data_IF_713394567736
#
_entry.id   IF_713394567736
#
_cell.length_a   1.000
_cell.length_b   1.000
_cell.length_c   1.000
_cell.angle_alpha   90.00
_cell.angle_beta   90.00
_cell.angle_gamma   90.00
#
_symmetry.space_group_name_H-M   'P 1'
#
loop_
_entity.id
_entity.type
_entity.pdbx_description
1 polymer ?
#
# COMPACT_ATOMS: atom_id res chain seq x y z
N UNK A 1 -2.74 -28.62 -25.01
CA UNK A 1 -2.14 -27.60 -24.07
C UNK A 1 -2.04 -28.24 -22.68
N UNK A 2 -1.10 -27.74 -21.70
CA UNK A 2 -0.80 -27.89 -20.16
C UNK A 2 -1.86 -26.86 -19.71
N UNK A 3 -2.48 -27.70 -18.62
CA UNK A 3 -3.13 -27.14 -17.52
C UNK A 3 -2.90 -26.81 -16.69
N UNK A 4 -3.81 -25.55 -15.91
CA UNK A 4 -3.35 -25.40 -14.63
C UNK A 4 -4.58 -24.78 -13.76
N UNK A 5 -4.37 -25.25 -12.12
CA UNK A 5 -5.30 -25.12 -11.29
C UNK A 5 -5.31 -23.94 -10.10
N UNK A 6 -6.22 -22.96 -10.45
CA UNK A 6 -5.94 -21.68 -9.31
C UNK A 6 -6.57 -21.91 -8.36
N UNK A 7 -6.38 -22.05 -7.43
CA UNK A 7 -7.02 -21.77 -5.64
C UNK A 7 -7.62 -20.54 -5.35
N UNK A 8 -8.71 -19.90 -5.71
CA UNK A 8 -9.03 -18.80 -4.79
C UNK A 8 -9.31 -17.63 -6.48
N UNK A 9 -9.74 -16.51 -5.93
CA UNK A 9 -10.17 -15.78 -6.87
C UNK A 9 -9.99 -14.34 -6.45
N UNK A 10 -9.27 -14.06 -5.37
CA UNK A 10 -9.14 -12.95 -5.17
C UNK A 10 -7.80 -12.18 -5.80
N UNK A 11 -7.16 -11.31 -5.63
CA UNK A 11 -6.74 -10.60 -6.61
C UNK A 11 -5.21 -11.00 -7.10
N UNK A 12 -4.36 -11.66 -5.75
CA UNK A 12 -3.32 -12.58 -6.58
C UNK A 12 -3.65 -13.49 -6.98
N UNK A 13 -4.58 -14.66 -6.51
CA UNK A 13 -5.22 -15.72 -7.52
C UNK A 13 -5.33 -15.38 -8.95
N UNK A 14 -6.16 -13.96 -9.45
CA UNK A 14 -6.66 -13.56 -10.54
C UNK A 14 -5.54 -13.21 -11.38
N UNK A 15 -4.69 -12.75 -10.39
CA UNK A 15 -3.18 -11.94 -11.40
C UNK A 15 -2.20 -12.90 -11.61
N UNK A 16 -2.10 -14.42 -11.05
CA UNK A 16 -1.52 -16.05 -10.97
C UNK A 16 -2.30 -16.63 -12.51
N UNK A 17 -3.54 -16.13 -12.56
CA UNK A 17 -4.40 -17.26 -13.24
C UNK A 17 -4.40 -16.58 -14.91
N UNK A 18 -4.10 -15.00 -15.03
CA UNK A 18 -4.02 -14.54 -15.95
C UNK A 18 -3.08 -14.38 -16.48
N UNK A 19 -1.71 -14.49 -15.05
CA UNK A 19 -0.44 -14.69 -16.00
C UNK A 19 0.27 -15.99 -16.71
N UNK A 20 -0.97 -17.12 -16.11
CA UNK A 20 -0.72 -18.32 -16.77
C UNK A 20 -1.18 -18.22 -17.99
N UNK A 21 -2.78 -18.01 -17.85
CA UNK A 21 -3.04 -18.11 -19.46
C UNK A 21 -2.46 -16.89 -20.06
N UNK A 22 -1.62 -15.84 -19.78
CA UNK A 22 -0.66 -15.73 -21.01
C UNK A 22 0.31 -16.18 -21.09
N UNK A 23 0.55 -17.12 -20.71
CA UNK A 23 1.99 -18.04 -20.62
C UNK A 23 1.59 -19.56 -21.61
N UNK A 24 0.73 -19.46 -22.13
CA UNK A 24 -0.45 -20.62 -22.99
C UNK A 24 -0.99 -22.01 -22.69
N UNK A 25 -1.14 -21.52 -21.15
CA UNK A 25 -2.12 -22.68 -20.54
C UNK A 25 -3.51 -22.94 -20.30
N UNK A 26 -4.23 -23.29 -20.14
CA UNK A 26 -5.13 -23.69 -20.46
C UNK A 26 -5.55 -23.12 -18.43
N UNK A 27 -6.77 -22.65 -17.95
CA UNK A 27 -6.34 -22.35 -16.50
C UNK A 27 -7.79 -22.56 -15.98
N UNK A 28 -8.17 -22.92 -15.22
CA UNK A 28 -9.43 -22.96 -14.51
C UNK A 28 -9.09 -22.58 -12.79
N UNK A 29 -10.02 -21.29 -12.71
CA UNK A 29 -9.61 -20.77 -11.60
C UNK A 29 -11.25 -21.41 -10.53
N UNK A 30 -10.87 -22.08 -9.52
CA UNK A 30 -11.66 -22.51 -8.08
C UNK A 30 -11.88 -20.98 -6.99
N UNK A 31 -13.07 -20.73 -6.67
CA UNK A 31 -13.72 -19.69 -5.67
C UNK A 31 -14.26 -21.03 -4.74
N UNK A 32 -14.39 -20.82 -3.66
CA UNK A 32 -15.06 -20.79 -2.51
C UNK A 32 -16.20 -20.05 -1.96
N UNK A 33 -16.40 -18.88 -2.44
CA UNK A 33 -17.21 -18.27 -2.02
C UNK A 33 -18.25 -17.80 -3.61
N UNK A 34 -19.55 -17.05 -3.67
CA UNK A 34 -20.49 -17.09 -4.83
C UNK A 34 -19.72 -16.29 -5.57
N UNK A 35 -18.94 -15.16 -4.91
CA UNK A 35 -18.17 -14.27 -5.73
C UNK A 35 -16.67 -14.04 -6.32
N UNK A 36 -16.74 -13.57 -6.95
CA UNK A 36 -14.88 -13.36 -7.40
C UNK A 36 -14.07 -12.31 -6.86
N UNK A 37 -13.15 -12.32 -6.58
CA UNK A 37 -12.39 -10.78 -6.01
C UNK A 37 -11.89 -10.90 -4.44
N UNK A 38 -12.27 -11.69 -3.58
CA UNK A 38 -11.51 -12.14 -2.41
C UNK A 38 -11.84 -10.92 -0.99
N UNK A 39 -10.75 -10.07 -1.20
CA UNK A 39 -10.79 -8.84 0.16
C UNK A 39 -10.87 -7.07 -0.71
N UNK A 40 -10.81 -8.06 -2.15
CA UNK A 40 -11.36 -6.44 -2.91
C UNK A 40 -12.64 -6.60 -3.42
N UNK A 41 -13.79 -7.45 -2.63
CA UNK A 41 -14.91 -7.64 -3.11
C UNK A 41 -15.99 -5.96 -2.46
N UNK A 42 -16.95 -5.49 -3.37
CA UNK A 42 -17.55 -4.68 -2.88
C UNK A 42 -19.55 -5.30 -2.66
N UNK A 43 -20.20 -4.60 -2.01
CA UNK A 43 -21.26 -4.98 -1.66
C UNK A 43 -22.23 -3.70 -1.17
N UNK A 44 -23.35 -4.26 -1.47
CA UNK A 44 -24.76 -3.02 -0.31
C UNK A 44 -24.31 -3.58 0.97
N UNK A 45 -24.51 -2.31 2.02
CA UNK A 45 -24.40 -2.22 3.05
C UNK A 45 -25.08 -2.89 3.97
N UNK A 46 -26.30 -3.09 3.77
CA UNK A 46 -27.03 -4.17 4.47
C UNK A 46 -28.76 -3.83 3.61
N UNK A 47 -29.90 -4.94 3.57
CA UNK A 47 -31.01 -4.85 2.97
C UNK A 47 -31.67 -3.49 3.22
N UNK A 48 -31.54 -2.38 4.65
CA UNK A 48 -31.97 -1.61 4.57
C UNK A 48 -31.68 -0.47 3.36
N UNK A 49 -30.09 -0.28 2.91
CA UNK A 49 -29.63 0.21 2.59
C UNK A 49 -28.78 -0.02 1.26
N UNK A 50 -29.83 -0.68 0.27
CA UNK A 50 -28.66 -1.07 -1.02
C UNK A 50 -27.99 -0.56 -2.18
N UNK A 51 -28.23 0.66 -1.66
CA UNK A 51 -27.34 1.67 -2.65
C UNK A 51 -26.44 2.08 -2.12
N UNK A 52 -26.14 1.68 -1.04
CA UNK A 52 -24.91 1.84 -0.31
C UNK A 52 -23.96 1.16 -0.66
N UNK A 53 -22.78 1.50 -1.75
CA UNK A 53 -22.04 0.02 -1.58
C UNK A 53 -20.78 0.53 -0.77
N UNK A 54 -20.61 -1.08 0.08
CA UNK A 54 -19.02 -0.56 0.60
C UNK A 54 -18.00 -1.75 0.05
N UNK A 55 -16.90 -1.78 0.42
CA UNK A 55 -15.96 -2.59 0.15
C UNK A 55 -15.58 -3.52 1.58
N UNK A 56 -15.90 -4.95 1.22
CA UNK A 56 -15.97 -5.73 2.77
C UNK A 56 -14.88 -5.86 2.96
N UNK A 57 -13.20 -5.45 2.86
CA UNK A 57 -12.29 -5.34 3.43
C UNK A 57 -11.32 -4.39 2.89
N UNK A 58 -10.77 -4.53 1.96
CA UNK A 58 -9.74 -3.67 1.36
C UNK A 58 -10.26 -2.47 0.56
N UNK A 59 -10.42 -1.43 0.59
CA UNK A 59 -11.20 -0.15 0.03
C UNK A 59 -10.13 0.49 -1.01
N UNK A 60 -8.53 0.74 -0.29
CA UNK A 60 -7.64 2.10 -0.48
C UNK A 60 -6.87 0.85 -1.31
N UNK A 61 -6.15 1.62 -2.43
CA UNK A 61 -5.27 0.69 -3.48
C UNK A 61 -4.10 1.05 -3.61
N UNK A 62 -2.91 1.41 -2.55
CA UNK A 62 -1.50 2.23 -2.99
C UNK A 62 -0.85 1.05 -3.96
N UNK A 63 -0.72 0.07 -2.76
CA UNK A 63 0.39 -0.93 -3.84
C UNK A 63 -0.41 -1.72 -4.81
N UNK A 64 -1.83 -1.16 -5.17
CA UNK A 64 -2.33 -1.53 -6.43
C UNK A 64 -1.87 -1.10 -7.74
N UNK A 65 -2.00 0.40 -7.61
CA UNK A 65 -1.56 1.39 -8.66
C UNK A 65 -0.25 1.20 -8.86
N UNK A 66 0.75 0.91 -7.54
CA UNK A 66 2.07 0.47 -7.45
C UNK A 66 2.55 -0.42 -8.34
N UNK A 67 1.95 -2.18 -8.37
CA UNK A 67 1.82 -2.91 -8.45
C UNK A 67 2.96 -3.29 -9.87
N UNK A 68 4.06 -3.65 -9.84
CA UNK A 68 5.21 -3.94 -11.44
C UNK A 68 4.19 -4.90 -12.23
N UNK A 69 2.96 -5.63 -11.90
CA UNK A 69 2.46 -6.67 -12.65
C UNK A 69 1.17 -6.05 -13.29
N UNK A 70 0.38 -5.26 -12.35
CA UNK A 70 -1.01 -5.04 -12.45
C UNK A 70 -0.42 -3.80 -13.62
N UNK A 71 0.68 -3.13 -13.30
CA UNK A 71 0.55 -1.97 -14.20
C UNK A 71 0.85 -2.36 -15.71
N UNK A 72 1.09 -3.45 -15.64
CA UNK A 72 1.49 -4.42 -17.48
C UNK A 72 0.41 -4.59 -18.07
N UNK A 73 -1.02 -4.86 -17.32
CA UNK A 73 -2.37 -5.49 -17.78
C UNK A 73 -3.14 -4.21 -17.89
N UNK A 74 -3.88 -4.31 -19.07
CA UNK A 74 -4.80 -3.49 -19.55
C UNK A 74 -6.16 -3.17 -19.18
N UNK A 75 -5.87 -3.02 -17.79
CA UNK A 75 -7.21 -3.06 -16.79
C UNK A 75 -8.28 -2.17 -16.94
N UNK A 76 -8.04 -0.47 -17.36
CA UNK A 76 -8.64 0.37 -17.59
C UNK A 76 -9.63 -0.20 -18.61
N UNK A 77 -9.22 -0.84 -19.95
CA UNK A 77 -9.97 -1.17 -20.86
C UNK A 77 -10.81 -2.81 -20.34
N UNK A 78 -10.87 -2.94 -19.09
CA UNK A 78 -11.70 -3.53 -18.33
C UNK A 78 -12.76 -3.24 -17.67
N UNK A 79 -12.15 -1.84 -17.18
CA UNK A 79 -13.33 -1.07 -16.60
C UNK A 79 -13.01 -0.40 -15.55
N UNK A 80 -11.72 -1.01 -15.03
CA UNK A 80 -11.14 -0.14 -13.64
C UNK A 80 -11.00 1.45 -14.28
N UNK A 81 -11.29 2.04 -12.94
CA UNK A 81 -11.50 3.30 -13.39
C UNK A 81 -10.50 3.45 -11.05
N UNK A 82 -9.93 4.50 -11.39
CA UNK A 82 -9.36 4.70 -9.83
C UNK A 82 -9.68 6.13 -9.27
N UNK A 83 -10.49 6.54 -8.24
CA UNK A 83 -10.51 7.60 -7.90
C UNK A 83 -8.88 8.29 -6.66
N UNK A 84 -9.01 9.41 -6.46
CA UNK A 84 -8.42 9.64 -5.80
C UNK A 84 -8.84 10.68 -4.75
N UNK A 85 -8.68 10.76 -3.23
CA UNK A 85 -9.05 11.76 -2.12
C UNK A 85 -8.03 12.65 -2.26
N UNK A 86 -7.92 13.81 -2.03
CA UNK A 86 -8.00 14.84 -1.25
C UNK A 86 -6.78 14.69 -0.27
N UNK A 87 -7.30 13.69 0.72
CA UNK A 87 -6.01 13.29 1.62
C UNK A 87 -6.42 11.75 1.79
N UNK A 88 -5.02 11.47 1.58
CA UNK A 88 -4.73 10.03 1.60
C UNK A 88 -5.48 9.30 2.67
N UNK A 89 -4.99 9.52 3.93
CA UNK A 89 -5.00 9.02 4.87
C UNK A 89 -4.74 9.99 6.14
N UNK A 90 -5.28 10.36 7.42
CA UNK A 90 -5.64 10.63 8.47
C UNK A 90 -5.56 10.07 9.55
N UNK A 91 -4.28 10.12 10.53
CA UNK A 91 -5.10 9.86 12.08
C UNK A 91 -5.01 11.02 13.13
N UNK A 92 -6.09 10.72 13.47
CA UNK A 92 -6.59 11.52 14.36
C UNK A 92 -6.37 11.76 15.68
N UNK A 93 -5.78 12.63 16.82
CA UNK A 93 -5.39 12.78 17.98
C UNK A 93 -6.62 13.43 19.13
N UNK A 94 -6.29 13.00 20.39
CA UNK A 94 -7.03 13.06 21.78
C UNK A 94 -7.22 14.87 21.63
N UNK A 95 -6.26 15.56 21.06
CA UNK A 95 -6.16 17.30 20.75
C UNK A 95 -6.95 17.84 20.18
N UNK A 96 -7.91 16.62 19.30
CA UNK A 96 -8.73 17.48 18.14
C UNK A 96 -8.11 17.34 17.16
N UNK A 97 -6.73 17.38 16.85
CA UNK A 97 -5.50 17.60 15.76
C UNK A 97 -5.75 16.35 15.12
N UNK A 98 -5.21 16.32 14.19
CA UNK A 98 -5.02 15.05 12.89
C UNK A 98 -3.51 15.47 12.01
N UNK A 99 -2.75 14.16 12.32
CA UNK A 99 -1.44 14.05 11.32
C UNK A 99 -2.31 13.70 10.12
N UNK A 100 -1.78 14.40 8.83
CA UNK A 100 -2.36 14.13 7.29
C UNK A 100 -1.23 13.60 6.11
N UNK A 101 -1.84 12.79 6.07
CA UNK A 101 -0.86 12.06 4.46
C UNK A 101 -1.41 12.66 3.30
N UNK A 102 -0.83 13.30 2.53
CA UNK A 102 -1.12 13.79 1.32
C UNK A 102 0.15 12.80 0.32
N UNK A 103 -0.28 12.55 -0.75
CA UNK A 103 0.47 11.93 -2.20
C UNK A 103 1.57 13.40 -2.04
N UNK A 104 1.46 14.50 -2.47
CA UNK A 104 2.35 15.22 -2.05
C UNK A 104 3.31 15.05 -0.90
N UNK A 105 4.24 14.87 -0.50
CA UNK A 105 5.27 14.48 0.06
C UNK A 105 5.75 16.10 0.76
N UNK A 106 6.04 16.95 0.04
CA UNK A 106 5.75 18.48 0.58
C UNK A 106 4.95 18.67 1.21
N UNK A 107 3.57 18.41 1.10
CA UNK A 107 2.45 19.43 1.57
C UNK A 107 2.19 18.34 3.03
N UNK A 108 2.60 16.96 2.75
CA UNK A 108 2.44 16.40 4.03
C UNK A 108 3.77 17.06 5.17
N UNK A 109 4.83 17.31 4.98
CA UNK A 109 5.74 17.76 5.79
C UNK A 109 5.72 19.34 6.20
N UNK A 110 4.77 20.09 5.38
CA UNK A 110 4.64 21.48 6.07
C UNK A 110 3.34 21.25 7.01
N UNK A 111 2.41 20.00 6.51
CA UNK A 111 0.97 20.15 7.71
C UNK A 111 1.89 19.83 8.53
N UNK A 112 2.96 18.69 8.97
CA UNK A 112 3.62 18.52 10.35
C UNK A 112 4.21 20.20 11.00
N UNK A 113 4.88 21.15 9.99
CA UNK A 113 5.05 21.93 10.52
C UNK A 113 4.51 23.46 11.45
N UNK A 114 2.94 23.20 10.68
CA UNK A 114 1.71 24.21 10.72
C UNK A 114 1.41 23.25 12.13
N UNK A 115 1.32 22.60 12.14
CA UNK A 115 0.74 21.58 13.67
C UNK A 115 2.12 21.87 14.49
N UNK A 116 3.11 22.47 14.70
CA UNK A 116 4.01 23.22 15.67
C UNK A 116 5.10 21.79 15.80
N UNK A 117 5.46 20.95 14.70
CA UNK A 117 6.53 20.12 14.57
C UNK A 117 7.83 20.36 13.23
N UNK A 118 8.17 21.70 13.15
CA UNK A 118 8.56 22.00 12.24
C UNK A 118 10.09 20.95 11.64
N UNK A 119 10.64 20.76 12.81
CA UNK A 119 11.36 19.40 12.41
C UNK A 119 10.93 18.08 11.77
N UNK A 120 9.88 17.74 12.04
CA UNK A 120 8.81 16.42 11.43
C UNK A 120 9.33 16.42 10.19
N UNK A 121 8.95 17.28 9.64
CA UNK A 121 9.23 17.38 7.99
C UNK A 121 10.13 16.88 7.71
N UNK A 122 11.42 17.61 8.07
CA UNK A 122 12.87 17.40 7.16
C UNK A 122 13.55 15.89 7.28
N UNK A 123 12.86 15.23 8.86
CA UNK A 123 12.72 13.79 8.92
C UNK A 123 11.76 12.77 8.47
N UNK A 124 11.12 13.26 7.90
CA UNK A 124 9.99 12.51 6.83
C UNK A 124 10.63 12.75 5.37
N UNK A 125 11.18 14.05 5.17
CA UNK A 125 11.90 14.11 3.70
C UNK A 125 13.35 13.18 3.76
N UNK A 126 13.53 12.83 5.16
CA UNK A 126 15.06 12.39 5.16
C UNK A 126 14.60 10.61 5.13
N UNK A 127 13.73 10.10 5.77
CA UNK A 127 13.50 8.97 5.61
C UNK A 127 12.50 8.35 4.31
N UNK A 128 11.80 9.22 3.87
CA UNK A 128 10.87 8.57 2.77
C UNK A 128 10.71 9.11 1.49
N UNK A 129 11.20 10.34 1.94
CA UNK A 129 11.35 10.81 -0.20
C UNK A 129 12.06 10.66 -1.22
N UNK A 130 13.05 9.61 -0.91
CA UNK A 130 14.20 9.03 -1.76
C UNK A 130 13.47 7.62 -2.11
N UNK A 131 12.75 6.67 -1.35
CA UNK A 131 12.32 6.12 -1.43
C UNK A 131 11.05 6.14 -2.13
N UNK A 132 10.53 7.40 -2.00
CA UNK A 132 9.02 7.49 -2.85
C UNK A 132 9.27 7.94 -3.94
N UNK A 133 10.20 8.70 -4.41
CA UNK A 133 10.30 9.22 -5.37
C UNK A 133 10.68 7.56 -6.80
N UNK A 134 11.63 7.05 -6.12
CA UNK A 134 11.91 5.63 -6.28
C UNK A 134 11.40 4.66 -5.99
N UNK A 135 9.86 4.49 -5.99
CA UNK A 135 9.36 3.53 -5.48
C UNK A 135 8.87 2.54 -6.29
N UNK A 136 8.87 2.24 -7.58
CA UNK A 136 8.95 1.63 -8.76
C UNK A 136 10.13 0.38 -8.71
N UNK A 137 11.23 1.18 -8.63
CA UNK A 137 12.21 0.03 -8.10
C UNK A 137 12.20 -0.68 -7.47
N UNK A 138 12.11 0.45 -5.55
CA UNK A 138 12.05 -0.25 -4.60
C UNK A 138 11.10 -1.85 -4.20
N UNK A 139 9.56 -1.28 -5.30
CA UNK A 139 8.79 -2.28 -5.42
C UNK A 139 9.14 -3.40 -6.52
N UNK A 140 9.74 -3.36 -7.12
CA UNK A 140 10.67 -4.52 -8.52
C UNK A 140 11.93 -5.32 -7.40
N UNK A 141 12.10 -4.49 -6.88
CA UNK A 141 12.94 -5.60 -5.57
C UNK A 141 12.22 -6.47 -5.09
N UNK A 142 11.06 -5.52 -4.04
CA UNK A 142 10.98 -6.35 -2.77
C UNK A 142 9.91 -7.28 -3.12
N UNK A 143 8.81 -6.99 -3.72
CA UNK A 143 7.99 -7.92 -4.81
C UNK A 143 8.93 -8.79 -5.81
N UNK A 144 10.38 -9.21 -5.67
CA UNK A 144 10.91 -10.19 -6.56
C UNK A 144 10.42 -11.64 -5.71
N UNK A 145 11.29 -12.40 -6.45
CA UNK A 145 11.21 -13.84 -5.59
C UNK A 145 12.64 -13.62 -4.59
N UNK A 146 12.30 -13.70 -3.19
CA UNK A 146 13.35 -13.81 -2.42
C UNK A 146 14.80 -14.12 -2.50
N UNK A 147 15.03 -15.06 -3.66
CA UNK A 147 16.78 -15.42 -4.11
C UNK A 147 17.13 -14.74 -4.94
N UNK A 148 16.05 -13.37 -5.78
CA UNK A 148 17.02 -13.12 -6.67
C UNK A 148 18.03 -11.80 -6.24
N UNK A 149 18.67 -11.40 -7.14
CA UNK A 149 19.43 -10.41 -6.87
C UNK A 149 18.74 -9.15 -7.17
N UNK A 150 18.83 -8.02 -6.25
CA UNK A 150 18.46 -6.68 -6.40
C UNK A 150 19.12 -6.39 -7.31
N UNK A 151 18.01 -5.63 -8.27
CA UNK A 151 18.43 -4.54 -9.69
C UNK A 151 19.10 -3.33 -8.79
N UNK A 152 18.77 -2.86 -7.63
CA UNK A 152 18.90 -1.48 -7.03
C UNK A 152 19.14 -1.58 -5.25
N UNK A 153 20.76 -2.11 -5.06
CA UNK A 153 20.99 -2.88 -4.33
C UNK A 153 20.98 -1.16 -3.12
N UNK A 154 21.48 -0.49 -3.63
CA UNK A 154 21.65 0.90 -2.79
C UNK A 154 19.98 1.72 -2.35
N UNK A 155 19.35 1.53 -3.08
CA UNK A 155 17.99 1.79 -3.36
C UNK A 155 17.18 0.87 -1.93
N UNK A 156 17.45 -0.74 -2.52
CA UNK A 156 17.15 -1.43 -1.41
C UNK A 156 17.92 -1.29 0.00
N UNK A 157 18.56 -1.30 0.21
CA UNK A 157 19.41 -1.13 1.43
C UNK A 157 18.69 0.14 2.42
N UNK A 158 18.34 1.19 1.42
CA UNK A 158 18.24 2.42 1.92
C UNK A 158 16.27 2.30 2.49
N UNK A 159 15.62 1.65 1.88
CA UNK A 159 14.40 1.05 2.21
C UNK A 159 14.74 0.25 3.15
N UNK A 160 15.56 -1.38 3.33
CA UNK A 160 15.06 -2.12 4.23
C UNK A 160 16.07 -1.97 5.48
N UNK A 161 17.12 -1.23 5.46
CA UNK A 161 17.69 -0.99 6.82
C UNK A 161 16.67 -0.39 8.14
N UNK A 162 15.80 0.78 7.35
CA UNK A 162 14.57 1.38 8.29
C UNK A 162 13.72 0.23 8.53
N UNK A 163 13.20 -0.68 7.20
CA UNK A 163 11.91 -1.76 7.47
C UNK A 163 12.36 -2.86 8.39
N UNK A 164 13.69 -3.03 8.79
CA UNK A 164 14.48 -3.78 9.94
C UNK A 164 13.74 -3.41 10.92
N UNK A 165 13.72 -2.17 11.42
CA UNK A 165 13.48 -1.44 12.69
C UNK A 165 12.28 -1.50 13.25
N UNK A 166 12.05 -1.71 14.84
CA UNK A 166 10.93 -1.26 15.31
C UNK A 166 9.98 0.12 14.77
N UNK A 167 8.75 -0.15 14.47
CA UNK A 167 7.90 0.91 13.70
C UNK A 167 7.72 2.03 15.22
N UNK A 168 7.85 1.53 16.11
CA UNK A 168 8.22 2.38 17.28
C UNK A 168 9.58 3.17 17.84
N UNK A 169 10.71 3.21 16.99
CA UNK A 169 11.83 3.52 17.11
C UNK A 169 12.17 4.39 16.05
N UNK A 170 11.13 4.23 14.89
CA UNK A 170 11.16 5.22 13.42
C UNK A 170 9.96 6.20 13.83
N UNK A 171 9.06 5.96 14.54
CA UNK A 171 8.06 7.06 15.29
C UNK A 171 8.73 7.90 16.16
N UNK A 172 9.50 7.15 16.89
CA UNK A 172 9.94 8.56 17.88
C UNK A 172 11.36 9.46 17.55
N UNK A 173 12.02 8.50 16.30
CA UNK A 173 12.54 9.55 15.54
C UNK A 173 11.59 10.95 14.71
N UNK A 174 10.99 10.37 14.35
CA UNK A 174 10.06 11.30 13.49
C UNK A 174 9.25 12.38 14.33
N UNK A 175 9.70 11.81 15.27
CA UNK A 175 8.52 12.97 16.41
C UNK A 175 6.84 12.61 16.76
N UNK A 176 5.90 13.43 17.73
CA UNK A 176 5.20 12.19 18.09
C UNK A 176 4.12 13.06 16.99
N UNK A 177 4.16 13.80 15.92
CA UNK A 177 2.98 14.22 15.08
C UNK A 177 3.35 13.06 13.89
N UNK A 178 4.34 13.48 13.27
CA UNK A 178 4.65 12.10 12.16
C UNK A 178 4.80 11.05 12.95
N UNK A 179 5.07 10.35 13.75
CA UNK A 179 5.58 9.19 13.95
C UNK A 179 3.86 8.72 14.60
N UNK A 180 3.28 9.24 14.50
CA UNK A 180 1.73 9.11 15.28
C UNK A 180 1.16 8.18 13.70
N UNK A 181 1.29 9.10 13.08
CA UNK A 181 0.59 8.63 11.22
C UNK A 181 1.84 7.66 11.12
N UNK A 182 3.11 7.31 11.55
CA UNK A 182 3.79 6.36 10.84
C UNK A 182 3.06 4.99 11.47
N UNK A 183 3.20 4.91 12.59
CA UNK A 183 2.53 4.05 13.61
C UNK A 183 0.87 3.59 12.98
N UNK A 184 0.42 4.25 12.66
CA UNK A 184 -0.62 3.86 11.96
C UNK A 184 -0.59 3.10 10.68
N UNK A 185 0.35 3.47 9.99
CA UNK A 185 0.31 2.96 8.98
C UNK A 185 1.16 1.73 9.12
N UNK A 186 2.22 1.24 9.49
CA UNK A 186 3.05 0.31 10.55
C UNK A 186 1.93 -1.14 11.32
N UNK A 187 0.33 -0.18 11.51
CA UNK A 187 0.18 -1.29 12.30
C UNK A 187 -1.35 -2.38 11.04
N UNK A 188 -0.69 -1.52 9.70
CA UNK A 188 -1.04 -2.59 8.51
C UNK A 188 -0.60 -3.57 8.68
N UNK A 189 0.92 -4.27 9.23
CA UNK A 189 1.58 -5.58 9.56
C UNK A 189 1.10 -6.67 10.18
N UNK A 190 -0.05 -6.00 10.81
CA UNK A 190 -0.85 -6.82 11.88
C UNK A 190 0.09 -7.68 13.09
N UNK A 191 1.28 -7.18 13.29
CA UNK A 191 2.49 -7.25 14.11
C UNK A 191 2.65 -5.93 15.17
N UNK A 192 3.03 -6.46 16.51
CA UNK A 192 3.40 -5.30 17.35
C UNK A 192 4.27 -4.79 16.70
N UNK A 193 4.29 -3.36 17.08
CA UNK A 193 5.36 -2.18 16.57
C UNK A 193 6.62 -2.17 17.09
N UNK A 194 6.67 -2.71 18.53
CA UNK A 194 7.92 -2.46 18.98
C UNK A 194 9.01 -3.57 18.75
N UNK A 195 8.99 -4.56 17.89
CA UNK A 195 9.38 -5.77 17.15
C UNK A 195 10.08 -5.46 16.12
N UNK A 196 11.45 -5.65 15.90
CA UNK A 196 12.37 -5.50 14.68
C UNK A 196 11.45 -5.95 13.07
N UNK A 197 11.23 -5.02 12.12
CA UNK A 197 10.81 -5.93 11.27
C UNK A 197 9.00 -4.72 10.73
N UNK A 198 8.63 -4.15 12.07
CA UNK A 198 7.72 -4.33 12.14
C UNK A 198 6.78 -2.32 11.61
N UNK A 199 8.22 -1.89 11.25
CA UNK A 199 8.32 -0.36 10.26
C UNK A 199 7.99 -0.84 8.77
N UNK A 200 8.45 -2.27 8.20
CA UNK A 200 8.51 -2.73 6.94
C UNK A 200 6.96 -1.93 6.02
N UNK A 201 5.82 -2.53 6.46
CA UNK A 201 4.51 -2.18 6.37
C UNK A 201 4.29 -0.58 6.24
N UNK A 202 4.68 0.20 7.00
CA UNK A 202 4.39 1.68 6.98
C UNK A 202 5.89 2.11 6.30
N UNK A 203 6.69 1.76 6.17
CA UNK A 203 7.64 2.58 5.18
C UNK A 203 7.17 1.67 3.37
N UNK A 204 6.23 0.97 3.29
CA UNK A 204 6.14 0.17 2.03
C UNK A 204 4.89 1.07 1.74
N UNK A 205 3.45 1.63 2.23
CA UNK A 205 2.02 2.19 2.65
C UNK A 205 2.34 3.57 2.19
N UNK A 206 3.35 3.95 2.84
CA UNK A 206 3.62 5.46 2.89
C UNK A 206 4.50 6.23 1.95
N UNK A 207 5.56 5.02 1.57
CA UNK A 207 6.56 5.00 0.33
C UNK A 207 5.62 5.21 -1.31
N UNK A 208 4.50 4.45 -1.04
CA UNK A 208 3.88 4.26 -2.16
C UNK A 208 2.31 5.25 -2.30
N UNK A 209 2.26 5.64 -1.12
CA UNK A 209 1.06 6.69 -0.85
C UNK A 209 1.63 7.86 -1.22
N UNK A 210 2.95 8.21 -1.32
CA UNK A 210 3.97 9.66 -1.62
C UNK A 210 3.69 9.45 -3.45
N UNK A 211 4.29 8.19 -3.54
CA UNK A 211 4.08 8.01 -5.19
C UNK A 211 3.10 7.94 -6.03
N UNK A 212 1.92 7.07 -5.61
CA UNK A 212 1.03 6.76 -6.57
C UNK A 212 -0.67 7.49 -5.97
N UNK A 213 -0.41 7.84 -4.90
CA UNK A 213 -1.64 8.09 -3.72
C UNK A 213 -2.10 6.47 -2.63
N UNK A 214 -3.51 6.90 -2.84
CA UNK A 214 -4.19 5.77 -2.23
C UNK A 214 -5.46 6.23 -2.67
N UNK A 215 -6.02 5.20 -4.17
CA UNK A 215 -6.78 5.31 -4.72
C UNK A 215 -7.74 4.15 -4.11
N UNK A 216 -8.97 4.63 -4.64
CA UNK A 216 -10.23 3.58 -4.57
C UNK A 216 -10.35 3.29 -6.26
N UNK A 217 -10.98 1.90 -6.18
CA UNK A 217 -11.53 1.68 -7.60
C UNK A 217 -12.94 2.06 -7.49
N UNK A 218 -13.39 2.95 -8.86
CA UNK A 218 -14.64 2.88 -8.97
C UNK A 218 -15.00 2.58 -10.55
#
# INVERSE_FOLDING_TARGET
>A
VPTAVVVGAGPNGLSAAVRLAQAGLDVTVLEGADTIGGGTRSGPFDDEYPEVIVDHCSAFHPLGTSSPYLRTLPLDEHGLRWSWPDIDCAHPRDDGTAALLFRDIERTAAGFADAGFPGAGDRWRALLGRVSTHFPEVADDVLSPMLALPHHPLLLARFGLPALMPATALASFLGPHAGALFTGMSAHGFTRLDVPGSSAAGLMLTAAGHHGGWPVAV
#
